data_IF_367538237473
#
_entry.id   IF_367538237473
#
_cell.length_a   1.000
_cell.length_b   1.000
_cell.length_c   1.000
_cell.angle_alpha   90.00
_cell.angle_beta   90.00
_cell.angle_gamma   90.00
#
_symmetry.space_group_name_H-M   'P 1'
#
loop_
_entity.id
_entity.type
_entity.pdbx_description
1 polymer ?
#
# COMPACT_ATOMS: atom_id res chain seq x y z
N UNK A 1 -23.23 7.38 43.59
CA UNK A 1 -22.38 5.93 43.52
C UNK A 1 -21.49 5.35 42.44
N UNK A 2 -20.38 5.99 42.52
CA UNK A 2 -19.01 4.99 41.72
C UNK A 2 -18.71 3.50 41.59
N UNK A 3 -19.76 3.28 40.67
CA UNK A 3 -19.37 1.48 40.63
C UNK A 3 -18.46 0.75 40.89
N UNK A 4 -17.70 0.28 41.69
CA UNK A 4 -16.32 -0.04 41.99
C UNK A 4 -16.64 -1.41 40.98
N UNK A 5 -15.71 -0.64 39.86
CA UNK A 5 -15.27 -1.68 38.55
C UNK A 5 -14.16 -2.58 39.03
N UNK A 6 -14.11 -3.66 38.83
CA UNK A 6 -13.30 -5.31 38.94
C UNK A 6 -11.93 -4.78 38.31
N UNK A 7 -11.27 -4.36 38.57
CA UNK A 7 -9.91 -4.32 37.76
C UNK A 7 -9.63 -5.64 37.23
N UNK A 8 -9.91 -6.29 35.88
CA UNK A 8 -9.84 -7.18 35.59
C UNK A 8 -9.17 -7.33 33.68
N UNK A 9 -8.47 -8.45 33.20
CA UNK A 9 -7.67 -8.47 32.38
C UNK A 9 -7.97 -9.44 31.22
N UNK A 10 -8.95 -9.14 30.10
CA UNK A 10 -9.66 -10.50 29.28
C UNK A 10 -8.83 -10.30 27.85
N UNK A 11 -8.49 -11.89 27.86
CA UNK A 11 -7.78 -11.84 26.51
C UNK A 11 -8.84 -12.62 25.61
N UNK A 12 -9.37 -12.39 24.64
CA UNK A 12 -10.40 -13.03 23.52
C UNK A 12 -9.65 -13.37 22.44
N UNK A 13 -9.91 -14.64 21.98
CA UNK A 13 -9.30 -15.15 20.41
C UNK A 13 -10.37 -14.61 19.46
N UNK A 14 -10.60 -14.04 18.60
CA UNK A 14 -11.40 -13.80 17.86
C UNK A 14 -11.38 -14.78 16.64
N UNK A 15 -10.82 -15.61 16.53
CA UNK A 15 -10.59 -16.52 15.28
C UNK A 15 -11.14 -17.92 15.47
N UNK A 16 -10.71 -18.36 17.23
CA UNK A 16 -11.02 -19.44 17.93
C UNK A 16 -12.56 -19.21 19.35
N UNK A 17 -12.98 -17.97 19.31
CA UNK A 17 -14.05 -17.95 20.13
C UNK A 17 -13.24 -18.25 22.25
N UNK A 18 -12.13 -18.28 22.03
CA UNK A 18 -11.37 -18.71 23.39
C UNK A 18 -11.51 -17.82 23.67
N UNK A 19 -12.16 -17.35 25.20
CA UNK A 19 -12.04 -15.96 25.92
C UNK A 19 -10.87 -17.08 27.23
N UNK A 20 -9.93 -16.30 27.90
CA UNK A 20 -8.90 -16.34 28.80
C UNK A 20 -8.98 -14.83 29.78
N UNK A 21 -9.34 -15.47 30.99
CA UNK A 21 -9.21 -14.24 31.91
C UNK A 21 -7.99 -14.52 32.31
N UNK A 22 -7.06 -13.11 32.37
CA UNK A 22 -5.70 -13.16 33.32
C UNK A 22 -5.90 -13.88 34.94
N UNK A 23 -5.39 -14.65 35.23
CA UNK A 23 -5.29 -15.28 36.58
C UNK A 23 -4.88 -14.29 38.20
N UNK A 24 -4.35 -13.42 37.45
CA UNK A 24 -3.51 -12.61 38.23
C UNK A 24 -3.22 -11.45 37.72
N UNK A 25 -3.22 -10.02 38.56
CA UNK A 25 -3.04 -8.98 37.77
C UNK A 25 -1.64 -8.48 37.82
N UNK A 26 -1.29 -7.80 36.96
CA UNK A 26 -0.02 -6.74 36.74
C UNK A 26 0.73 -6.68 38.25
N UNK A 27 1.91 -8.08 37.86
CA UNK A 27 3.04 -7.67 39.36
C UNK A 27 3.38 -6.48 40.02
N UNK A 28 3.62 -5.82 38.53
CA UNK A 28 4.15 -3.95 38.90
C UNK A 28 2.58 -3.35 39.22
N UNK A 29 1.85 -3.16 39.13
CA UNK A 29 0.41 -2.86 39.67
C UNK A 29 0.34 -1.78 38.52
N UNK A 30 0.80 -2.24 37.24
CA UNK A 30 0.88 -1.52 35.99
C UNK A 30 0.64 -1.84 34.78
N UNK A 31 -0.12 -1.25 34.18
CA UNK A 31 -0.77 -1.61 32.98
C UNK A 31 -0.55 -0.87 31.54
N UNK A 32 0.93 -0.92 31.24
CA UNK A 32 1.47 -0.11 30.47
C UNK A 32 0.52 0.43 28.95
N UNK A 33 -0.65 1.07 28.75
CA UNK A 33 -1.65 1.13 27.58
C UNK A 33 -0.60 2.58 26.83
N UNK A 34 -0.24 2.38 25.47
CA UNK A 34 0.37 3.02 24.92
C UNK A 34 -0.44 3.68 23.69
N UNK A 35 -0.87 4.64 23.31
CA UNK A 35 -1.88 5.30 22.74
C UNK A 35 -0.92 5.36 21.42
N UNK A 36 -1.11 5.43 20.14
CA UNK A 36 -0.45 5.15 19.03
C UNK A 36 -0.54 6.81 18.82
N UNK A 37 0.60 7.18 18.39
CA UNK A 37 1.20 8.61 18.17
C UNK A 37 0.93 8.96 16.70
N UNK A 38 0.10 10.19 16.69
CA UNK A 38 -0.22 10.86 15.60
C UNK A 38 0.88 10.95 14.21
N UNK A 39 0.85 9.93 13.23
CA UNK A 39 2.27 10.58 12.43
C UNK A 39 1.69 11.95 11.64
N UNK A 40 2.80 12.48 11.43
CA UNK A 40 2.74 13.83 10.56
C UNK A 40 3.44 14.05 9.64
N UNK A 41 2.93 14.38 8.57
CA UNK A 41 3.92 14.89 6.89
C UNK A 41 3.99 16.29 7.12
N UNK A 42 5.38 16.70 7.33
CA UNK A 42 5.67 18.11 7.17
C UNK A 42 6.08 18.69 6.04
N UNK A 43 5.79 19.74 5.32
CA UNK A 43 6.07 20.29 4.35
C UNK A 43 6.63 21.76 4.86
N UNK A 44 7.77 21.92 4.59
CA UNK A 44 8.10 23.56 4.46
C UNK A 44 7.86 24.19 3.32
N UNK A 45 6.82 25.55 3.53
CA UNK A 45 6.44 26.17 1.96
C UNK A 45 7.22 27.87 2.65
N UNK A 46 7.43 28.07 1.48
CA UNK A 46 8.07 29.67 1.43
C UNK A 46 7.06 30.00 1.50
N UNK A 47 7.22 31.01 2.57
CA UNK A 47 6.40 32.20 3.37
C UNK A 47 5.34 32.21 4.12
N UNK A 48 5.20 30.23 4.41
CA UNK A 48 4.34 29.80 5.72
C UNK A 48 4.97 29.18 6.40
N UNK A 49 6.27 29.18 6.16
CA UNK A 49 6.90 28.31 7.25
C UNK A 49 6.77 26.38 7.23
N UNK A 50 7.08 25.90 8.28
CA UNK A 50 6.93 24.33 8.86
C UNK A 50 5.39 24.44 8.96
N UNK A 51 4.91 23.43 7.72
CA UNK A 51 3.16 23.10 8.14
C UNK A 51 3.61 21.52 8.22
N UNK A 52 2.81 21.16 9.36
CA UNK A 52 2.68 19.99 9.68
C UNK A 52 1.13 18.89 8.78
N UNK A 53 0.76 18.06 8.17
CA UNK A 53 0.30 17.59 7.65
C UNK A 53 0.00 16.17 8.21
N UNK A 54 -1.63 16.04 8.97
CA UNK A 54 -1.50 14.84 9.85
C UNK A 54 -1.73 13.61 9.12
N UNK A 55 -0.82 12.64 9.11
CA UNK A 55 -0.66 11.55 8.36
C UNK A 55 -1.11 10.12 9.04
N UNK A 56 -1.83 9.83 9.56
CA UNK A 56 -2.31 8.66 9.80
C UNK A 56 -1.53 8.54 11.65
N UNK A 57 -1.90 7.42 11.78
CA UNK A 57 -1.40 7.18 13.57
C UNK A 57 -0.77 5.65 13.42
N UNK A 58 0.72 5.53 14.85
CA UNK A 58 0.90 4.62 15.15
C UNK A 58 -0.29 3.83 15.62
N UNK A 59 0.44 1.98 15.28
CA UNK A 59 -0.19 1.65 16.28
C UNK A 59 -0.58 1.40 17.48
N UNK A 60 -1.82 1.35 18.11
CA UNK A 60 -1.73 1.33 19.71
C UNK A 60 -1.22 0.00 20.57
N UNK A 61 -0.01 0.23 21.60
CA UNK A 61 0.82 -0.84 21.80
C UNK A 61 0.53 -1.28 23.49
N UNK A 62 -0.01 -2.16 24.17
CA UNK A 62 -0.16 -2.37 25.61
C UNK A 62 1.21 -3.44 26.17
N UNK A 63 1.90 -3.28 27.15
CA UNK A 63 2.39 -3.72 28.01
C UNK A 63 2.41 -3.77 29.38
N UNK A 64 2.26 -5.57 29.86
CA UNK A 64 2.49 -5.79 30.94
C UNK A 64 3.41 -7.14 31.22
N UNK A 65 3.33 -6.90 32.97
CA UNK A 65 4.31 -8.05 33.15
C UNK A 65 3.32 -8.64 34.66
N UNK A 66 2.93 -9.73 34.14
CA UNK A 66 2.46 -10.63 35.41
C UNK A 66 2.77 -12.27 35.56
N UNK A 67 2.05 -13.25 36.44
CA UNK A 67 2.77 -14.35 36.45
C UNK A 67 1.31 -15.26 36.13
N UNK A 68 1.45 -16.42 36.39
CA UNK A 68 0.21 -17.71 36.37
C UNK A 68 0.43 -18.71 37.32
N UNK A 69 -0.39 -18.74 38.28
CA UNK A 69 -0.21 -19.65 39.88
C UNK A 69 -0.14 -20.65 39.49
N UNK A 70 0.61 -21.48 40.28
CA UNK A 70 0.44 -22.93 40.19
C UNK A 70 -0.46 -23.51 41.42
N UNK A 71 -0.72 -22.42 42.34
CA UNK A 71 -2.28 -23.00 43.00
C UNK A 71 -3.03 -21.83 43.19
N UNK A 72 -4.22 -21.66 43.40
CA UNK A 72 -5.38 -20.87 44.02
C UNK A 72 -5.09 -19.92 45.00
N UNK A 73 -4.99 -18.89 45.11
CA UNK A 73 -4.83 -18.27 46.23
C UNK A 73 -5.56 -16.44 45.79
N UNK A 74 -6.69 -16.43 47.30
CA UNK A 74 -7.65 -15.51 47.03
C UNK A 74 -7.00 -14.04 46.98
N UNK A 75 -5.57 -13.84 47.45
CA UNK A 75 -5.15 -12.39 47.83
C UNK A 75 -4.86 -12.08 46.72
N UNK A 76 -4.74 -12.95 45.69
CA UNK A 76 -4.10 -12.45 44.28
C UNK A 76 -4.82 -13.17 42.99
N UNK A 77 -5.28 -14.07 43.07
CA UNK A 77 -6.32 -14.35 42.10
C UNK A 77 -7.43 -14.06 41.98
N UNK A 78 -7.54 -13.49 40.51
CA UNK A 78 -9.23 -12.84 40.07
C UNK A 78 -10.41 -13.63 39.83
N UNK A 79 -9.64 -15.31 39.59
CA UNK A 79 -10.75 -16.30 39.50
C UNK A 79 -10.17 -17.43 40.06
N UNK A 80 -11.38 -18.64 40.28
CA UNK A 80 -10.91 -20.30 40.95
C UNK A 80 -10.74 -20.80 39.84
N UNK A 81 -10.99 -20.54 38.87
CA UNK A 81 -11.15 -21.53 37.64
C UNK A 81 -9.59 -21.31 36.59
N UNK A 82 -8.32 -21.84 37.53
CA UNK A 82 -7.66 -21.70 37.00
C UNK A 82 -7.01 -23.21 36.00
N UNK A 83 -6.26 -22.93 34.96
CA UNK A 83 -5.27 -23.81 34.03
C UNK A 83 -3.70 -23.75 34.75
N UNK A 84 -3.69 -24.97 34.42
CA UNK A 84 -2.22 -25.58 34.74
C UNK A 84 -1.14 -23.93 34.03
N UNK A 85 -0.17 -23.59 34.84
CA UNK A 85 1.17 -22.83 34.39
C UNK A 85 1.38 -22.86 32.68
N UNK A 86 1.40 -24.12 32.83
CA UNK A 86 1.92 -24.67 31.37
C UNK A 86 1.62 -24.43 30.19
N UNK A 87 -0.17 -24.91 30.89
CA UNK A 87 -1.14 -24.55 29.56
C UNK A 87 -1.66 -22.89 29.20
N UNK A 88 -1.54 -22.28 30.35
CA UNK A 88 -1.59 -20.51 29.72
C UNK A 88 -0.33 -20.04 28.79
N UNK A 89 0.87 -20.85 29.09
CA UNK A 89 1.99 -20.66 28.61
C UNK A 89 2.12 -21.23 27.01
N UNK A 90 1.20 -22.49 26.62
CA UNK A 90 1.15 -23.05 25.25
C UNK A 90 0.13 -22.89 24.77
N UNK A 91 -1.02 -21.91 25.05
CA UNK A 91 -2.16 -21.32 25.00
C UNK A 91 -1.59 -19.55 24.38
N UNK A 92 -0.93 -18.97 24.72
CA UNK A 92 -0.13 -17.57 24.55
C UNK A 92 0.75 -18.01 23.43
N UNK A 93 1.78 -18.82 23.55
CA UNK A 93 2.59 -19.05 22.68
C UNK A 93 1.85 -19.26 20.99
N UNK A 94 1.02 -20.60 21.24
CA UNK A 94 -0.15 -20.93 20.21
C UNK A 94 -0.61 -19.52 19.43
N UNK A 95 -1.03 -18.51 20.62
CA UNK A 95 -1.97 -17.39 19.97
C UNK A 95 -0.51 -16.32 19.07
N UNK A 96 0.26 -16.58 19.77
CA UNK A 96 1.99 -15.74 18.70
C UNK A 96 1.71 -16.41 17.93
N UNK A 97 2.03 -17.70 17.68
CA UNK A 97 2.51 -18.47 16.38
C UNK A 97 1.82 -18.41 15.53
N UNK A 98 0.39 -18.45 15.98
CA UNK A 98 -0.88 -18.41 14.70
C UNK A 98 -0.95 -16.68 14.05
N UNK A 99 -0.70 -15.63 15.21
CA UNK A 99 -0.81 -14.12 14.57
C UNK A 99 -2.20 -13.77 14.95
N UNK A 100 -3.10 -14.90 16.06
CA UNK A 100 -4.31 -14.76 16.01
C UNK A 100 -4.90 -13.52 16.54
N UNK A 101 -5.81 -12.45 16.43
CA UNK A 101 -6.81 -11.23 16.33
C UNK A 101 -6.91 -11.99 17.62
N UNK A 102 -6.75 -10.81 18.69
CA UNK A 102 -7.13 -11.24 19.86
C UNK A 102 -7.82 -9.90 20.40
N UNK A 103 -9.01 -9.83 21.10
CA UNK A 103 -9.69 -9.08 21.63
C UNK A 103 -9.24 -8.69 22.66
N UNK A 104 -8.50 -7.18 23.41
CA UNK A 104 -8.05 -7.34 24.77
C UNK A 104 -9.42 -6.44 24.94
N UNK A 105 -9.62 -6.70 26.72
CA UNK A 105 -10.51 -6.09 27.34
C UNK A 105 -9.89 -5.44 28.39
N UNK A 106 -10.22 -4.43 29.06
CA UNK A 106 -9.84 -4.27 30.18
C UNK A 106 -10.70 -3.19 30.86
N UNK A 107 -12.22 -3.97 31.58
CA UNK A 107 -13.66 -3.12 31.98
C UNK A 107 -13.29 -1.91 32.56
N UNK A 108 -12.22 -1.90 33.55
CA UNK A 108 -12.13 -0.46 34.68
C UNK A 108 -11.55 0.39 33.63
N UNK A 109 -10.61 0.32 33.02
CA UNK A 109 -10.04 1.17 31.64
C UNK A 109 -10.68 1.45 30.87
N UNK A 110 -12.27 0.72 30.33
CA UNK A 110 -12.85 0.77 29.19
C UNK A 110 -12.03 0.75 27.93
N UNK A 111 -10.59 -0.37 27.81
CA UNK A 111 -10.08 -0.66 27.51
C UNK A 111 -10.97 -1.90 26.39
N UNK A 112 -11.24 -1.71 25.14
CA UNK A 112 -11.53 -2.56 24.28
C UNK A 112 -10.90 -2.67 22.73
N UNK A 113 -10.28 -3.64 22.47
CA UNK A 113 -8.86 -3.43 21.22
C UNK A 113 -9.06 -4.30 20.52
N UNK A 114 -8.64 -4.92 19.74
CA UNK A 114 -8.17 -5.66 18.55
C UNK A 114 -6.61 -5.65 18.74
N UNK A 115 -5.90 -6.60 19.07
CA UNK A 115 -4.55 -6.80 18.95
C UNK A 115 -4.00 -7.98 18.47
N UNK A 116 -2.94 -8.00 18.58
CA UNK A 116 -2.25 -9.20 18.57
C UNK A 116 -0.85 -9.18 19.35
N UNK A 117 -0.26 -10.71 19.94
CA UNK A 117 0.97 -10.89 20.97
C UNK A 117 2.00 -10.01 19.96
N UNK A 118 2.68 -9.32 19.95
CA UNK A 118 4.38 -8.93 19.65
C UNK A 118 5.11 -9.54 20.29
N UNK A 119 5.40 -9.59 21.59
CA UNK A 119 5.88 -10.32 22.30
C UNK A 119 5.53 -11.30 23.20
N UNK A 120 6.55 -11.88 24.05
CA UNK A 120 5.84 -12.63 25.13
C UNK A 120 6.96 -13.22 25.34
N UNK A 121 7.31 -13.47 27.03
CA UNK A 121 8.67 -13.60 27.68
C UNK A 121 8.37 -14.14 29.03
N UNK A 122 8.32 -15.92 28.66
CA UNK A 122 7.85 -16.48 29.84
C UNK A 122 9.20 -16.46 30.55
N UNK A 123 9.23 -16.64 31.86
CA UNK A 123 10.40 -17.25 32.81
C UNK A 123 9.77 -18.16 33.55
N UNK A 124 10.98 -19.49 33.45
CA UNK A 124 10.62 -20.67 34.36
C UNK A 124 11.90 -20.38 35.35
N UNK A 125 11.08 -21.11 36.76
CA UNK A 125 12.17 -21.33 37.96
C UNK A 125 12.56 -20.18 38.63
N UNK A 126 11.26 -19.08 38.33
CA UNK A 126 11.25 -18.10 39.82
C UNK A 126 9.94 -18.22 40.64
N UNK A 127 10.22 -18.41 41.57
CA UNK A 127 9.18 -18.70 42.51
C UNK A 127 8.82 -20.36 43.42
N UNK A 128 8.71 -20.59 44.42
CA UNK A 128 8.98 -21.28 45.29
C UNK A 128 8.08 -22.76 44.70
N UNK A 129 7.11 -22.24 44.16
CA UNK A 129 5.52 -23.50 44.04
C UNK A 129 5.51 -23.70 42.41
N UNK A 130 6.23 -23.25 41.25
CA UNK A 130 6.06 -23.84 39.68
C UNK A 130 4.95 -22.52 39.20
N UNK A 131 5.12 -21.87 40.01
CA UNK A 131 4.52 -20.45 39.42
C UNK A 131 5.40 -20.40 38.11
N UNK A 132 5.10 -19.19 36.81
CA UNK A 132 5.42 -18.86 35.69
C UNK A 132 5.12 -17.63 35.39
N UNK A 133 6.23 -16.92 35.94
CA UNK A 133 6.27 -15.41 35.43
C UNK A 133 6.35 -14.86 33.81
N UNK A 134 5.87 -13.89 33.44
CA UNK A 134 6.09 -13.67 32.38
C UNK A 134 5.30 -12.78 31.95
N UNK A 135 6.41 -11.70 30.88
CA UNK A 135 5.73 -10.50 30.29
C UNK A 135 5.35 -10.79 28.79
N UNK A 136 4.29 -9.64 28.50
CA UNK A 136 3.73 -9.58 27.32
C UNK A 136 2.98 -8.48 26.87
N UNK A 137 3.97 -8.43 25.50
CA UNK A 137 3.73 -6.75 24.97
C UNK A 137 2.72 -7.61 24.07
N UNK A 138 1.12 -6.22 23.57
CA UNK A 138 0.52 -6.93 22.85
C UNK A 138 0.58 -5.24 21.41
N UNK A 139 0.06 -5.70 20.39
CA UNK A 139 0.04 -4.24 19.50
C UNK A 139 -1.11 -4.63 18.59
N UNK A 140 -1.54 -3.25 18.48
CA UNK A 140 -3.33 -3.26 17.59
C UNK A 140 -3.09 -3.91 16.29
N UNK A 141 -4.35 -4.56 16.12
CA UNK A 141 -3.99 -5.36 15.29
C UNK A 141 -5.50 -4.45 13.92
N UNK A 142 -4.94 -4.24 12.77
CA UNK A 142 -5.70 -3.55 11.89
C UNK A 142 -5.70 -4.14 10.61
N UNK A 143 -7.04 -4.40 10.19
CA UNK A 143 -7.32 -5.27 9.08
C UNK A 143 -7.03 -4.34 7.80
N UNK A 144 -5.68 -4.78 7.17
CA UNK A 144 -5.59 -3.52 6.00
C UNK A 144 -6.95 -4.30 4.85
N UNK A 145 -8.08 -3.38 4.70
CA UNK A 145 -9.09 -3.53 3.93
C UNK A 145 -8.91 -2.93 2.93
N UNK A 146 -8.46 -2.94 1.38
CA UNK A 146 -8.12 -2.26 -0.04
C UNK A 146 -9.42 -1.15 0.03
N UNK A 147 -9.37 -0.16 0.07
CA UNK A 147 -9.90 1.08 0.15
C UNK A 147 -10.02 1.02 -1.64
N UNK A 148 -11.43 0.78 -2.24
CA UNK A 148 -11.54 1.02 -3.13
C UNK A 148 -11.90 2.02 -3.36
N UNK A 149 -11.27 3.02 -3.93
CA UNK A 149 -11.32 4.18 -4.35
C UNK A 149 -12.24 4.21 -5.10
N UNK A 150 -13.31 4.84 -5.12
CA UNK A 150 -14.52 5.01 -6.07
C UNK A 150 -13.77 6.61 -6.52
N UNK A 151 -13.04 6.54 -7.24
CA UNK A 151 -13.01 7.84 -8.03
C UNK A 151 -14.32 8.06 -8.14
N UNK A 152 -15.33 9.38 -7.91
CA UNK A 152 -15.98 9.88 -8.02
C UNK A 152 -16.12 10.57 -9.80
N UNK A 153 -16.22 9.93 -10.69
CA UNK A 153 -16.62 10.09 -12.49
C UNK A 153 -17.57 11.04 -11.98
N UNK A 154 -18.33 11.21 -11.25
CA UNK A 154 -19.47 11.71 -11.15
C UNK A 154 -19.53 13.90 -11.47
N UNK A 155 -18.01 13.98 -11.75
CA UNK A 155 -17.99 15.77 -11.89
C UNK A 155 -16.89 15.75 -13.32
N UNK A 156 -16.77 14.68 -13.73
CA UNK A 156 -16.54 14.53 -15.44
C UNK A 156 -18.23 14.50 -15.79
N UNK A 157 -18.60 15.41 -15.93
CA UNK A 157 -19.44 15.76 -17.10
C UNK A 157 -18.75 15.59 -18.14
N UNK A 158 -19.18 14.48 -18.93
CA UNK A 158 -18.91 14.62 -20.32
C UNK A 158 -19.48 16.07 -20.90
N UNK A 159 -18.89 17.37 -20.52
CA UNK A 159 -19.02 18.30 -21.65
C UNK A 159 -18.24 17.56 -23.02
N UNK A 160 -19.10 17.09 -23.60
CA UNK A 160 -19.08 16.78 -24.49
C UNK A 160 -17.66 17.36 -25.42
N UNK A 161 -16.68 16.62 -25.62
CA UNK A 161 -15.19 16.94 -25.98
C UNK A 161 -15.23 18.07 -27.18
N UNK A 162 -15.42 19.49 -26.78
CA UNK A 162 -14.78 20.84 -27.27
C UNK A 162 -13.48 19.99 -28.53
N UNK A 163 -14.05 19.28 -29.20
CA UNK A 163 -12.67 18.60 -30.47
C UNK A 163 -11.99 19.18 -29.80
N UNK A 164 -10.96 19.23 -29.40
CA UNK A 164 -9.60 19.40 -30.00
C UNK A 164 -9.44 20.26 -31.19
N UNK A 165 -9.36 21.17 -31.42
CA UNK A 165 -9.21 21.66 -33.11
C UNK A 165 -8.35 20.36 -33.87
N UNK A 166 -8.80 19.87 -34.72
CA UNK A 166 -8.25 18.69 -35.43
C UNK A 166 -7.13 19.03 -35.87
N UNK A 167 -5.72 18.87 -35.15
CA UNK A 167 -4.47 18.84 -35.32
C UNK A 167 -4.43 18.94 -37.11
N UNK A 168 -4.01 19.84 -38.00
CA UNK A 168 -4.67 20.00 -39.21
C UNK A 168 -4.09 18.94 -40.10
N UNK A 169 -4.92 18.52 -40.66
CA UNK A 169 -4.94 16.94 -41.40
C UNK A 169 -3.47 17.62 -42.21
N UNK A 170 -2.23 16.86 -41.95
CA UNK A 170 -1.14 16.96 -43.17
C UNK A 170 -1.40 16.51 -44.86
N UNK A 171 -1.45 17.15 -45.13
CA UNK A 171 -1.59 16.96 -46.57
C UNK A 171 -1.64 15.80 -46.73
N UNK A 172 -2.17 15.00 -47.59
CA UNK A 172 -2.08 13.93 -48.14
C UNK A 172 -0.86 13.73 -49.44
N UNK A 173 0.44 13.04 -48.78
CA UNK A 173 1.34 13.32 -49.92
C UNK A 173 0.75 13.26 -51.40
N UNK A 174 1.24 13.63 -52.42
CA UNK A 174 0.42 14.12 -53.57
C UNK A 174 2.04 12.82 -54.69
N UNK A 175 1.44 12.01 -55.32
CA UNK A 175 2.89 11.00 -55.72
C UNK A 175 2.59 11.15 -57.39
N UNK A 176 4.04 11.36 -57.97
CA UNK A 176 3.68 11.04 -59.76
C UNK A 176 4.11 9.37 -59.79
N UNK A 177 4.06 9.06 -60.64
CA UNK A 177 3.76 8.14 -61.85
C UNK A 177 5.25 8.37 -62.89
N UNK A 178 5.93 7.36 -62.60
CA UNK A 178 7.00 7.88 -63.74
C UNK A 178 7.08 7.28 -65.13
N UNK A 179 7.30 7.74 -66.22
CA UNK A 179 6.41 8.05 -67.54
C UNK A 179 7.74 7.30 -68.87
N UNK A 180 7.85 6.64 -69.59
CA UNK A 180 9.35 6.38 -70.43
C UNK A 180 9.34 8.15 -71.23
N UNK A 181 10.45 8.17 -70.99
CA UNK A 181 11.69 9.40 -71.45
C UNK A 181 11.53 10.30 -70.40
N UNK A 182 10.76 10.18 -69.12
CA UNK A 182 11.13 11.07 -67.63
C UNK A 182 12.49 10.77 -67.61
N UNK A 183 13.23 11.95 -67.03
CA UNK A 183 14.44 12.18 -65.87
C UNK A 183 13.93 12.72 -64.70
N UNK A 184 14.38 12.36 -63.45
CA UNK A 184 13.74 13.34 -62.22
C UNK A 184 14.29 15.20 -62.96
N UNK A 185 14.79 15.72 -63.09
CA UNK A 185 15.06 16.67 -63.28
C UNK A 185 13.61 17.69 -63.88
N UNK A 186 13.08 17.06 -65.39
CA UNK A 186 12.31 17.00 -65.81
C UNK A 186 10.95 17.26 -65.46
N UNK A 187 11.01 15.89 -64.47
CA UNK A 187 9.96 15.70 -63.68
C UNK A 187 9.69 16.77 -62.54
N UNK A 188 10.64 17.24 -61.91
CA UNK A 188 11.29 17.95 -60.98
C UNK A 188 10.29 19.36 -61.53
N UNK A 189 10.97 20.08 -62.80
CA UNK A 189 10.59 21.29 -63.55
C UNK A 189 8.72 21.49 -63.54
N UNK A 190 8.56 19.90 -64.03
CA UNK A 190 7.30 20.20 -64.25
C UNK A 190 6.16 20.55 -62.84
N UNK A 191 6.43 20.13 -62.25
CA UNK A 191 5.81 20.00 -60.76
C UNK A 191 5.98 20.80 -59.73
N UNK A 192 7.20 21.89 -60.74
CA UNK A 192 7.43 23.49 -59.69
C UNK A 192 8.65 22.98 -58.57
N UNK A 193 9.40 22.07 -58.47
CA UNK A 193 10.52 21.35 -57.60
C UNK A 193 11.78 22.19 -58.22
N UNK A 194 11.88 23.27 -57.22
CA UNK A 194 13.49 24.12 -57.57
C UNK A 194 14.65 23.32 -57.11
N UNK A 195 14.95 22.18 -56.11
CA UNK A 195 15.66 21.23 -55.45
C UNK A 195 15.38 19.69 -56.10
N UNK A 196 15.51 19.05 -57.12
CA UNK A 196 15.41 17.96 -57.48
C UNK A 196 15.67 16.97 -57.04
N UNK A 197 16.95 17.45 -56.43
CA UNK A 197 17.89 16.21 -55.58
C UNK A 197 17.36 16.22 -54.42
N UNK A 198 17.05 17.58 -53.61
CA UNK A 198 16.69 17.61 -52.08
C UNK A 198 15.16 17.00 -52.08
N UNK A 199 14.42 17.80 -52.73
CA UNK A 199 13.13 17.29 -52.62
C UNK A 199 12.08 16.50 -53.16
N UNK A 200 12.54 15.70 -54.56
CA UNK A 200 12.27 15.19 -55.36
C UNK A 200 13.33 13.33 -54.96
N UNK A 201 14.87 13.45 -55.16
CA UNK A 201 15.14 12.31 -55.45
C UNK A 201 15.38 11.30 -53.47
N UNK A 202 16.32 12.43 -52.56
CA UNK A 202 16.19 11.86 -51.81
C UNK A 202 15.27 11.47 -50.82
N UNK A 203 14.03 11.92 -50.65
CA UNK A 203 12.73 11.15 -50.19
C UNK A 203 12.00 10.06 -51.08
N UNK A 204 12.60 9.82 -52.00
CA UNK A 204 12.12 8.50 -52.81
C UNK A 204 13.64 7.47 -52.95
N UNK A 205 14.69 7.46 -52.19
CA UNK A 205 15.62 7.02 -52.40
C UNK A 205 15.63 5.26 -51.60
N UNK A 206 16.10 5.03 -51.82
CA UNK A 206 16.02 3.24 -51.18
C UNK A 206 16.79 3.66 -49.22
N UNK A 207 16.05 3.14 -48.79
CA UNK A 207 15.64 2.24 -48.65
C UNK A 207 13.69 2.56 -48.33
N UNK A 208 14.00 4.07 -48.19
CA UNK A 208 12.15 4.38 -48.07
C UNK A 208 11.33 4.50 -49.30
N UNK A 209 12.04 4.70 -50.56
CA UNK A 209 11.64 4.79 -51.84
C UNK A 209 12.20 3.92 -53.18
N UNK A 210 11.52 4.16 -54.43
CA UNK A 210 11.56 3.22 -55.11
C UNK A 210 13.10 3.39 -55.88
N UNK A 211 13.55 4.81 -55.49
CA UNK A 211 15.19 5.00 -56.47
C UNK A 211 16.48 4.37 -55.78
N UNK A 212 17.31 4.31 -56.56
CA UNK A 212 18.29 3.47 -56.33
C UNK A 212 19.23 4.88 -56.15
N UNK A 213 20.68 4.12 -56.14
CA UNK A 213 21.70 4.87 -55.94
C UNK A 213 22.12 6.05 -57.04
N UNK A 214 21.60 5.63 -58.31
CA UNK A 214 22.27 6.06 -59.08
C UNK A 214 20.79 7.05 -59.18
N UNK A 215 20.37 8.57 -59.83
CA UNK A 215 19.45 9.18 -59.90
C UNK A 215 19.23 8.86 -61.05
N UNK A 216 19.73 9.57 -62.48
CA UNK A 216 19.55 9.52 -63.40
C UNK A 216 19.14 7.93 -63.95
N UNK A 217 19.06 6.89 -63.08
CA UNK A 217 18.31 5.38 -63.27
C UNK A 217 16.98 5.86 -62.82
N UNK A 218 15.56 6.32 -63.50
CA UNK A 218 14.34 5.47 -62.89
C UNK A 218 13.88 5.25 -64.13
N UNK A 219 12.90 4.11 -64.04
CA UNK A 219 11.84 3.50 -64.51
C UNK A 219 10.46 4.01 -64.82
N UNK A 220 10.09 3.76 -65.82
CA UNK A 220 8.43 3.91 -66.09
C UNK A 220 7.62 2.87 -64.74
N UNK A 221 6.79 3.45 -64.42
CA UNK A 221 5.71 2.99 -63.14
C UNK A 221 6.04 3.12 -61.77
N UNK A 222 7.42 4.17 -61.35
CA UNK A 222 8.09 4.01 -60.17
C UNK A 222 7.09 5.20 -59.75
N UNK A 223 6.15 4.90 -58.17
CA UNK A 223 5.84 5.98 -57.52
C UNK A 223 6.86 6.39 -56.88
N UNK A 224 6.62 8.46 -57.13
CA UNK A 224 7.58 9.18 -56.49
C UNK A 224 6.20 10.06 -55.93
N UNK A 225 7.00 9.92 -54.49
CA UNK A 225 6.82 11.37 -53.68
C UNK A 225 7.27 12.61 -54.07
N UNK A 226 5.97 13.39 -54.72
CA UNK A 226 6.22 14.51 -54.85
C UNK A 226 5.79 15.34 -53.05
N UNK A 227 6.70 16.84 -53.03
CA UNK A 227 7.04 17.27 -51.64
C UNK A 227 5.35 17.95 -51.30
#
# INVERSE_FOLDING_TARGET
MVKRQKFEITLKNNRTGRSLLIPVLPTDGQLSYMPGKTQAESINIVNLGKVDIPSGHDLDGVEFSAFFPARYDAGYCTTSKLLKPLEYDKLIQDWKKRRDPIQFIVPAAKINRRMYISDYRPRYGIGAEGDVYYALSLVEYRDIKPVKVKIDTKTLKKKGSRSRPKLPKKPNPEYYVVKKGDWLIKIAKRHGIKDWRRDLYLPNKKPKGPLGPNPDLIYPGQKLKLP
#
